data_IF_497974611872
#
_entry.id   IF_497974611872
#
_cell.length_a   1.000
_cell.length_b   1.000
_cell.length_c   1.000
_cell.angle_alpha   90.00
_cell.angle_beta   90.00
_cell.angle_gamma   90.00
#
_symmetry.space_group_name_H-M   'P 1'
#
loop_
_entity.id
_entity.type
_entity.pdbx_description
1 polymer ?
#
# COMPACT_ATOMS: atom_id res chain seq x y z
N UNK A 1 -0.11 -18.07 -11.35
CA UNK A 1 -0.43 -17.06 -10.70
C UNK A 1 0.87 -15.77 -11.46
N UNK A 2 0.21 -14.89 -11.41
CA UNK A 2 0.83 -13.90 -11.93
C UNK A 2 1.73 -12.91 -10.98
N UNK A 3 2.54 -12.96 -10.39
CA UNK A 3 3.35 -12.32 -9.17
C UNK A 3 4.04 -10.95 -10.14
N UNK A 4 4.02 -9.80 -9.24
CA UNK A 4 5.03 -8.47 -9.83
C UNK A 4 6.01 -8.21 -9.26
N UNK A 5 6.67 -8.96 -9.87
CA UNK A 5 7.93 -9.38 -9.76
C UNK A 5 9.04 -9.74 -11.05
N UNK A 6 10.09 -8.80 -11.53
CA UNK A 6 10.60 -9.33 -12.39
C UNK A 6 11.35 -10.70 -12.06
N UNK A 7 11.16 -11.54 -13.65
CA UNK A 7 11.46 -13.22 -13.09
C UNK A 7 13.18 -12.82 -12.96
N UNK A 8 13.89 -11.97 -13.10
CA UNK A 8 15.26 -12.08 -13.90
C UNK A 8 16.14 -11.73 -12.48
N UNK A 9 15.31 -10.67 -12.16
CA UNK A 9 16.30 -9.81 -10.71
C UNK A 9 15.49 -9.83 -9.38
N UNK A 10 14.48 -10.63 -9.57
CA UNK A 10 13.50 -10.84 -8.36
C UNK A 10 12.90 -9.49 -7.76
N UNK A 11 13.34 -8.43 -8.55
CA UNK A 11 12.72 -7.47 -7.67
C UNK A 11 11.29 -6.94 -8.16
N UNK A 12 10.70 -6.02 -7.39
CA UNK A 12 9.22 -5.60 -7.72
C UNK A 12 9.08 -5.07 -8.70
N UNK A 13 8.57 -5.32 -9.67
CA UNK A 13 8.20 -4.33 -10.88
C UNK A 13 7.30 -2.90 -10.71
N UNK A 14 6.43 -3.05 -8.93
CA UNK A 14 6.19 -1.56 -8.92
C UNK A 14 6.25 -1.70 -7.13
N UNK A 15 6.35 -0.46 -6.68
CA UNK A 15 6.61 -0.44 -5.22
C UNK A 15 5.02 -0.31 -4.46
N UNK A 16 4.32 -1.67 -4.52
CA UNK A 16 3.07 -1.67 -4.04
C UNK A 16 2.79 -2.32 -2.57
N UNK A 17 1.60 -2.03 -1.72
CA UNK A 17 1.41 -2.59 -0.73
C UNK A 17 1.15 -4.17 -0.80
N UNK A 18 1.45 -5.11 0.50
CA UNK A 18 1.28 -6.53 -0.18
C UNK A 18 -0.11 -7.27 -0.30
N UNK A 19 -0.78 -6.07 0.50
CA UNK A 19 -2.34 -6.40 0.91
C UNK A 19 -2.76 -4.82 0.66
N UNK A 20 -4.33 -5.06 0.25
CA UNK A 20 -5.25 -3.90 0.77
C UNK A 20 -6.35 -4.17 1.34
N UNK A 21 -6.47 -3.42 2.44
CA UNK A 21 -7.87 -4.13 3.08
C UNK A 21 -8.90 -2.53 2.68
N UNK A 22 -9.87 -2.41 2.07
CA UNK A 22 -10.81 -1.61 1.94
C UNK A 22 -12.24 -1.77 3.25
N UNK A 23 -12.54 -0.82 3.60
CA UNK A 23 -13.57 -1.36 4.77
C UNK A 23 -14.62 0.44 4.77
N UNK A 24 -15.87 0.08 4.18
CA UNK A 24 -16.90 1.00 4.22
C UNK A 24 -17.90 0.49 5.21
N UNK A 25 -18.08 1.62 6.43
CA UNK A 25 -19.39 1.44 7.52
C UNK A 25 -20.17 2.77 6.63
N UNK A 26 -21.37 2.26 6.42
CA UNK A 26 -22.66 2.87 6.24
C UNK A 26 -23.49 3.14 7.32
N UNK A 27 -23.58 4.22 8.38
CA UNK A 27 -24.67 3.49 9.28
C UNK A 27 -25.74 4.71 9.45
N UNK A 28 -27.17 4.49 9.05
CA UNK A 28 -28.26 4.88 8.99
C UNK A 28 -28.79 5.57 10.82
N UNK A 29 -28.64 5.81 11.70
CA UNK A 29 -29.18 6.00 13.14
C UNK A 29 -30.50 6.50 12.96
N UNK A 30 -30.76 7.39 12.53
CA UNK A 30 -32.23 7.63 12.20
C UNK A 30 -32.72 8.97 11.11
N UNK A 31 -34.03 8.91 10.07
CA UNK A 31 -34.27 9.56 9.44
C UNK A 31 -33.34 10.85 8.85
N UNK A 32 -33.13 11.43 9.91
CA UNK A 32 -31.88 12.83 10.06
C UNK A 32 -30.49 12.53 10.30
N UNK A 33 -29.39 11.42 10.49
CA UNK A 33 -28.65 11.05 11.11
C UNK A 33 -28.23 10.09 10.77
N UNK A 34 -26.70 9.99 9.91
CA UNK A 34 -26.21 8.81 9.26
C UNK A 34 -24.52 9.09 9.63
N UNK A 35 -24.23 8.47 10.38
CA UNK A 35 -22.34 8.41 10.35
C UNK A 35 -22.04 7.63 8.99
N UNK A 36 -20.90 7.58 8.55
CA UNK A 36 -20.55 7.13 7.84
C UNK A 36 -18.38 6.81 8.30
N UNK A 37 -18.46 5.70 7.78
CA UNK A 37 -16.34 5.53 8.51
C UNK A 37 -15.73 4.70 7.69
N UNK A 38 -15.19 5.22 7.00
CA UNK A 38 -13.48 4.61 6.11
C UNK A 38 -12.47 4.27 6.46
N UNK A 39 -12.22 3.09 6.22
CA UNK A 39 -10.69 2.51 6.79
C UNK A 39 -10.40 1.75 5.75
N UNK A 40 -9.33 2.15 5.59
CA UNK A 40 -8.69 1.41 4.22
C UNK A 40 -6.49 1.13 5.37
N UNK A 41 -6.62 0.10 5.13
CA UNK A 41 -5.45 -0.66 5.98
C UNK A 41 -4.00 -0.92 4.76
N UNK A 42 -3.16 -0.39 4.55
CA UNK A 42 -1.81 -0.94 3.53
C UNK A 42 -0.99 -1.46 4.22
N UNK A 43 -0.77 -2.89 3.91
CA UNK A 43 0.01 -3.94 4.15
C UNK A 43 1.63 -3.31 3.94
N UNK A 44 2.79 -4.18 4.57
CA UNK A 44 3.96 -3.41 4.25
C UNK A 44 4.64 -3.15 3.03
N UNK A 45 4.79 -2.18 2.43
CA UNK A 45 5.97 -1.81 0.87
C UNK A 45 7.24 -2.66 1.00
N UNK A 46 8.11 -3.04 0.23
CA UNK A 46 9.10 -4.11 0.02
C UNK A 46 9.79 -2.78 -0.88
N UNK A 47 11.21 -2.43 -0.52
CA UNK A 47 11.86 -1.86 -1.38
C UNK A 47 12.48 -2.49 -2.52
N UNK A 48 12.68 -1.98 -3.81
CA UNK A 48 13.76 -3.20 -4.28
C UNK A 48 15.09 -3.28 -4.18
N UNK A 49 15.53 -4.47 -4.02
CA UNK A 49 16.46 -5.06 -3.73
C UNK A 49 18.07 -5.04 -4.67
N UNK A 50 17.71 -4.90 -5.76
CA UNK A 50 18.35 -4.34 -7.36
C UNK A 50 17.82 -3.27 -7.55
N UNK A 51 19.12 -3.19 -8.25
CA UNK A 51 19.67 -1.87 -9.28
C UNK A 51 18.86 -2.10 -10.70
N UNK A 52 18.01 -1.48 -11.44
CA UNK A 52 17.68 -1.37 -12.20
C UNK A 52 17.87 -0.66 -13.13
N UNK A 53 18.53 0.52 -12.74
CA UNK A 53 19.06 1.61 -13.55
C UNK A 53 20.52 1.91 -12.94
N UNK A 54 21.02 2.17 -13.95
CA UNK A 54 22.57 2.95 -13.57
C UNK A 54 22.93 4.20 -13.24
N UNK A 55 21.86 4.59 -13.11
CA UNK A 55 21.79 5.71 -11.41
C UNK A 55 21.55 5.36 -10.08
N UNK A 56 21.25 3.97 -10.12
CA UNK A 56 20.30 3.51 -8.85
C UNK A 56 21.52 2.52 -8.26
N UNK A 57 23.03 2.11 -9.46
CA UNK A 57 24.01 1.54 -9.18
C UNK A 57 24.85 1.95 -8.36
N UNK A 58 24.68 3.45 -9.35
CA UNK A 58 25.69 4.45 -8.52
C UNK A 58 25.33 5.61 -7.20
N UNK A 59 24.35 5.52 -7.41
CA UNK A 59 23.85 6.35 -6.15
C UNK A 59 23.16 5.55 -5.06
N UNK A 60 23.24 4.48 -5.00
CA UNK A 60 22.07 3.14 -3.64
C UNK A 60 21.03 3.05 -4.14
N UNK A 61 20.36 2.12 -3.44
CA UNK A 61 18.47 2.17 -3.68
C UNK A 61 18.32 2.59 -2.54
N UNK A 62 17.32 3.03 -2.37
CA UNK A 62 16.28 3.62 -0.98
C UNK A 62 16.11 1.93 -0.98
N UNK A 63 16.62 1.55 0.35
CA UNK A 63 16.31 0.63 1.55
C UNK A 63 14.87 1.07 2.31
N UNK A 64 14.46 2.15 1.96
CA UNK A 64 13.24 2.67 3.06
C UNK A 64 12.05 1.32 2.96
N UNK A 65 11.69 0.77 3.53
CA UNK A 65 10.78 -0.13 4.10
C UNK A 65 9.75 0.75 4.73
N UNK A 66 8.25 0.69 3.96
CA UNK A 66 7.15 1.41 4.44
C UNK A 66 6.86 -0.02 5.47
N UNK A 67 6.38 0.93 6.43
CA UNK A 67 5.76 -0.22 7.53
C UNK A 67 4.32 -0.30 7.13
N UNK A 68 3.13 -1.22 7.35
CA UNK A 68 2.01 -1.31 7.21
C UNK A 68 1.55 0.03 8.39
N UNK A 69 0.58 0.86 7.37
CA UNK A 69 -0.35 1.80 7.99
C UNK A 69 -1.85 1.69 7.39
N UNK A 70 -2.74 2.19 8.08
CA UNK A 70 -4.24 2.52 8.42
C UNK A 70 -4.30 4.09 8.00
N UNK A 71 -5.61 3.95 7.12
CA UNK A 71 -6.33 5.17 7.09
C UNK A 71 -7.63 5.67 7.88
N UNK A 72 -8.09 6.27 8.13
CA UNK A 72 -9.61 6.03 8.83
C UNK A 72 -10.06 7.81 8.82
N UNK A 73 -11.08 7.31 8.16
CA UNK A 73 -11.85 8.72 8.37
C UNK A 73 -13.28 8.36 8.64
N UNK A 74 -13.90 9.63 8.89
CA UNK A 74 -15.39 9.18 9.74
C UNK A 74 -15.90 10.82 9.46
N UNK A 75 -17.47 10.35 9.51
CA UNK A 75 -18.32 11.61 8.90
C UNK A 75 -19.77 11.25 9.63
N UNK A 76 -20.36 12.69 9.80
CA UNK A 76 -22.09 12.45 10.33
C UNK A 76 -22.66 13.40 10.05
#
# INVERSE_FOLDING_TARGET
MIASEQKDTGNPLSIIPKYTVNTFLDWTITSALSANVNWTLYGKQKPRTHAESRSEETKGLSGKALGAYSLVGANV
#
